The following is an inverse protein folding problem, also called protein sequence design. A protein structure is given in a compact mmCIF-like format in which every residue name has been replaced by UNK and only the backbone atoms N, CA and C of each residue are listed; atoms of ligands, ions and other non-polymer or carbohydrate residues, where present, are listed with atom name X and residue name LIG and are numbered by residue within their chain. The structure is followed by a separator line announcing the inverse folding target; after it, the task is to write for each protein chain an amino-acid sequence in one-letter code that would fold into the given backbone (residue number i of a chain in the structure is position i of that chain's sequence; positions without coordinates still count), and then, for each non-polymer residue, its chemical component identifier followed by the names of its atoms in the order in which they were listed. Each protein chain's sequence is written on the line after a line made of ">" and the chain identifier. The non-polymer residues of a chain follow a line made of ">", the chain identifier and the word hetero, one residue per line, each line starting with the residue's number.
data_IF_643742511125
#
_entry.id   IF_643742511125
#
_cell.length_a   1.000
_cell.length_b   1.000
_cell.length_c   1.000
_cell.angle_alpha   90.00
_cell.angle_beta   90.00
_cell.angle_gamma   90.00
#
_symmetry.space_group_name_H-M   'P 1'
#
loop_
_entity.id
_entity.type
_entity.pdbx_description
1 polymer ?
#
# COMPACT_ATOMS: atom_id res chain seq x y z
N UNK A 1 3.49 11.52 22.15
CA UNK A 1 2.84 10.44 21.37
C UNK A 1 3.05 10.29 19.85
N UNK A 2 3.78 9.47 19.45
CA UNK A 2 4.53 8.88 18.31
C UNK A 2 5.89 7.98 18.60
N UNK A 3 6.80 8.05 19.29
CA UNK A 3 7.97 7.63 19.80
C UNK A 3 7.39 5.95 19.48
N UNK A 4 8.00 5.37 18.38
CA UNK A 4 7.99 4.06 18.44
C UNK A 4 8.28 3.01 19.56
N UNK A 5 9.37 3.31 20.34
CA UNK A 5 10.03 2.46 21.55
C UNK A 5 8.83 3.18 22.50
N UNK A 6 8.24 4.45 22.95
CA UNK A 6 7.97 5.19 24.10
C UNK A 6 6.36 4.12 24.17
N UNK A 7 5.76 3.92 22.40
CA UNK A 7 4.53 3.28 22.28
C UNK A 7 4.80 1.56 22.39
N UNK A 8 6.07 1.05 22.19
CA UNK A 8 6.11 -0.46 22.70
C UNK A 8 6.37 -0.75 24.25
N UNK A 9 6.55 0.05 24.67
CA UNK A 9 6.45 0.22 26.17
C UNK A 9 5.43 0.42 26.67
N UNK A 10 4.37 1.52 26.42
CA UNK A 10 3.25 2.03 26.79
C UNK A 10 2.33 0.65 26.48
N UNK A 11 2.38 -0.30 25.31
CA UNK A 11 1.50 -1.29 25.41
C UNK A 11 2.12 -2.37 25.58
N UNK A 12 3.34 -2.66 26.56
CA UNK A 12 4.19 -3.76 26.73
C UNK A 12 4.44 -5.02 25.81
N UNK A 13 4.57 -4.28 24.56
CA UNK A 13 4.86 -4.92 23.86
C UNK A 13 5.86 -6.13 23.40
N UNK A 14 7.13 -5.55 23.90
CA UNK A 14 8.44 -6.01 24.18
C UNK A 14 7.86 -7.07 25.56
N UNK A 15 6.79 -7.82 26.58
CA UNK A 15 6.58 -8.65 27.14
C UNK A 15 5.55 -9.42 27.28
N UNK A 16 4.50 -9.07 25.69
CA UNK A 16 3.67 -9.32 25.17
C UNK A 16 3.33 -11.10 24.73
N UNK A 17 2.30 -11.85 24.75
CA UNK A 17 2.08 -12.94 24.25
C UNK A 17 1.09 -13.01 23.19
N UNK A 18 1.26 -11.48 22.46
CA UNK A 18 0.63 -11.33 21.24
C UNK A 18 1.33 -12.18 20.00
N UNK A 19 0.70 -12.95 18.86
CA UNK A 19 1.52 -13.06 17.86
C UNK A 19 0.70 -12.34 16.69
N UNK A 20 1.47 -12.11 15.67
CA UNK A 20 0.49 -11.72 14.56
C UNK A 20 1.97 -12.22 13.10
N UNK A 21 0.91 -12.84 12.20
CA UNK A 21 1.30 -12.85 11.24
C UNK A 21 1.75 -11.98 10.22
N UNK A 22 0.96 -10.70 10.20
CA UNK A 22 1.45 -9.12 9.56
C UNK A 22 1.28 -8.44 9.95
N UNK A 23 2.48 -7.66 10.50
CA UNK A 23 2.86 -6.71 11.57
C UNK A 23 2.74 -4.88 10.15
N UNK A 24 2.04 -3.99 10.84
CA UNK A 24 2.46 -2.67 9.88
C UNK A 24 2.84 -2.03 10.93
N UNK A 25 4.43 -1.27 10.81
CA UNK A 25 4.49 0.00 11.53
C UNK A 25 4.81 1.45 10.78
N UNK A 26 4.53 2.19 11.09
CA UNK A 26 4.39 3.78 10.51
C UNK A 26 4.89 4.56 11.70
N UNK A 27 5.62 5.20 11.62
CA UNK A 27 6.24 6.51 11.98
C UNK A 27 5.79 8.01 11.23
N UNK A 28 5.18 8.24 11.32
CA UNK A 28 5.08 9.70 11.09
C UNK A 28 5.98 11.08 11.28
N UNK A 29 6.65 11.56 10.70
CA UNK A 29 6.69 13.06 11.02
C UNK A 29 5.27 14.22 10.52
N UNK A 30 4.66 14.70 11.65
CA UNK A 30 3.70 15.75 11.34
C UNK A 30 4.33 17.15 11.24
N UNK A 31 3.77 17.76 10.25
CA UNK A 31 4.14 19.23 10.04
C UNK A 31 3.66 20.17 11.15
N UNK A 32 2.39 19.71 11.71
CA UNK A 32 1.47 20.60 12.31
C UNK A 32 1.60 20.35 14.04
N UNK A 33 1.64 21.68 14.28
CA UNK A 33 1.84 21.67 16.09
C UNK A 33 1.30 20.26 16.75
N UNK A 34 -0.03 20.02 16.47
CA UNK A 34 -0.84 19.46 17.21
C UNK A 34 -0.91 17.94 16.73
N UNK A 35 -0.62 17.05 17.71
CA UNK A 35 -0.84 15.93 17.30
C UNK A 35 -2.69 14.99 17.16
N UNK A 36 -2.91 14.30 15.91
CA UNK A 36 -4.35 13.91 15.99
C UNK A 36 -4.23 12.38 15.36
N UNK A 37 -4.73 11.63 16.82
CA UNK A 37 -4.84 10.41 17.37
C UNK A 37 -5.03 9.30 15.96
N UNK A 38 -6.83 10.22 14.93
CA UNK A 38 -6.92 9.62 14.46
C UNK A 38 -6.57 9.95 12.84
N UNK A 39 -5.44 10.24 13.09
CA UNK A 39 -4.47 10.86 11.40
C UNK A 39 -3.40 10.21 11.82
N UNK A 40 -3.10 8.58 12.55
CA UNK A 40 -2.31 7.54 12.39
C UNK A 40 -2.29 6.73 12.19
N UNK A 41 -1.63 6.31 11.18
CA UNK A 41 -1.57 4.66 11.25
C UNK A 41 -1.52 3.79 11.85
N UNK A 42 -1.76 2.63 11.05
CA UNK A 42 -2.23 2.17 9.68
C UNK A 42 -3.70 2.55 9.79
N UNK A 43 -4.08 2.27 8.38
CA UNK A 43 -5.69 2.52 8.39
C UNK A 43 -6.30 1.72 7.94
N UNK A 44 -7.38 1.01 8.79
CA UNK A 44 -8.15 -0.04 8.01
C UNK A 44 -9.95 0.01 8.19
N UNK A 45 -10.03 -1.02 7.25
CA UNK A 45 -11.33 -1.26 6.92
C UNK A 45 -12.03 -2.57 6.56
N UNK A 46 -13.02 -2.89 7.28
CA UNK A 46 -13.30 -4.34 7.01
C UNK A 46 -12.19 -5.52 6.22
N UNK A 47 -11.10 -5.39 6.98
CA UNK A 47 -10.18 -6.44 6.53
C UNK A 47 -9.31 -5.72 5.88
N UNK A 48 -9.20 -4.75 4.99
CA UNK A 48 -8.11 -4.08 4.30
C UNK A 48 -7.55 -3.00 5.04
N UNK A 49 -5.91 -2.99 5.10
CA UNK A 49 -5.51 -1.63 5.28
C UNK A 49 -4.15 -1.46 4.71
N UNK A 50 -3.98 0.07 5.08
CA UNK A 50 -2.96 -0.07 4.65
C UNK A 50 -2.13 1.38 5.31
N UNK A 51 -0.56 1.69 4.80
CA UNK A 51 0.09 3.12 5.51
C UNK A 51 0.80 3.34 4.23
N UNK A 52 0.98 4.86 4.83
CA UNK A 52 1.72 5.16 3.39
C UNK A 52 2.86 6.34 4.02
N UNK A 53 4.05 6.35 3.23
CA UNK A 53 4.76 7.07 3.36
C UNK A 53 4.52 8.13 2.31
N UNK A 54 4.15 9.42 2.40
CA UNK A 54 4.05 10.31 1.22
C UNK A 54 2.96 11.28 1.59
N UNK A 55 2.48 12.42 0.83
CA UNK A 55 1.71 12.86 1.01
C UNK A 55 1.19 12.90 -0.66
N UNK A 56 -0.79 12.98 -0.59
CA UNK A 56 -1.32 12.74 -1.71
C UNK A 56 -2.12 14.31 -1.78
N UNK A 57 -1.69 14.63 -2.77
CA UNK A 57 -2.65 16.35 -2.89
C UNK A 57 -3.91 16.00 -4.22
N UNK A 58 -3.98 14.94 -4.73
CA UNK A 58 -5.08 14.49 -5.04
C UNK A 58 -6.33 14.46 -3.66
N UNK A 59 -6.37 14.56 -2.53
CA UNK A 59 -7.26 14.31 -1.22
C UNK A 59 -8.03 14.58 -1.51
N UNK A 60 -8.36 15.84 -1.85
CA UNK A 60 -10.13 16.64 -2.22
C UNK A 60 -10.74 15.69 -2.92
N UNK A 61 -10.53 15.89 -4.57
CA UNK A 61 -11.64 14.63 -5.19
C UNK A 61 -11.54 13.68 -5.31
N UNK A 62 -10.66 12.64 -4.35
CA UNK A 62 -10.98 11.22 -4.10
C UNK A 62 -11.71 11.09 -3.53
N UNK A 63 -11.80 12.17 -2.20
CA UNK A 63 -12.71 11.92 -0.69
C UNK A 63 -14.12 12.04 -1.16
N UNK A 64 -14.03 13.08 -2.00
CA UNK A 64 -15.86 13.45 -2.19
C UNK A 64 -16.33 12.57 -3.26
N UNK A 65 -15.27 11.66 -4.02
CA UNK A 65 -15.97 10.55 -4.65
C UNK A 65 -15.90 9.35 -4.09
N UNK A 66 -15.57 8.86 -3.07
CA UNK A 66 -15.72 7.74 -2.31
C UNK A 66 -17.27 8.17 -1.61
N UNK A 67 -17.21 9.30 -0.65
CA UNK A 67 -18.05 9.76 0.26
C UNK A 67 -19.38 10.02 -0.53
N UNK A 68 -19.20 10.31 -1.71
CA UNK A 68 -20.64 10.31 -2.72
C UNK A 68 -20.67 8.56 -2.95
N UNK A 69 -20.37 7.44 -2.61
CA UNK A 69 -20.50 5.81 -2.60
C UNK A 69 -22.00 5.80 -1.91
N UNK A 70 -22.01 6.17 -0.46
CA UNK A 70 -22.61 6.08 0.34
C UNK A 70 -22.71 5.03 1.15
N UNK A 71 -21.26 4.36 1.35
CA UNK A 71 -20.86 3.59 2.02
C UNK A 71 -20.34 4.32 3.59
N UNK A 72 -20.93 3.76 4.47
CA UNK A 72 -20.85 4.53 5.95
C UNK A 72 -19.95 4.59 6.39
N UNK A 73 -19.12 3.64 6.45
CA UNK A 73 -17.51 3.55 6.19
C UNK A 73 -16.70 4.66 5.78
N UNK A 74 -16.49 5.68 4.37
CA UNK A 74 -16.21 6.50 3.68
C UNK A 74 -16.38 7.82 4.57
N UNK A 75 -15.75 8.01 5.98
CA UNK A 75 -16.31 8.67 6.68
C UNK A 75 -14.80 9.33 7.26
N UNK A 76 -15.04 10.30 8.03
CA UNK A 76 -13.67 10.75 9.46
C UNK A 76 -12.33 10.65 8.73
N UNK A 77 -12.40 11.22 7.90
CA UNK A 77 -11.02 11.51 7.15
C UNK A 77 -10.20 12.82 7.60
N UNK A 78 -9.21 12.35 8.78
CA UNK A 78 -8.15 13.15 9.44
C UNK A 78 -7.00 13.14 8.56
N UNK A 79 -6.83 12.38 7.78
CA UNK A 79 -5.07 12.30 6.78
C UNK A 79 -5.54 11.96 5.31
N UNK A 80 -4.88 12.63 4.63
CA UNK A 80 -5.12 12.15 3.00
C UNK A 80 -4.48 10.85 2.80
N UNK A 81 -4.27 10.11 3.71
CA UNK A 81 -3.63 8.89 3.85
C UNK A 81 -4.97 7.87 3.42
N UNK A 82 -5.67 8.21 4.35
CA UNK A 82 -6.95 7.23 4.34
C UNK A 82 -7.55 6.71 3.65
N UNK A 83 -7.17 7.57 2.24
CA UNK A 83 -8.02 7.35 0.92
C UNK A 83 -7.25 6.51 0.31
N UNK A 84 -5.88 5.98 0.66
CA UNK A 84 -5.37 4.93 0.42
C UNK A 84 -5.96 3.65 0.71
N UNK A 85 -6.25 3.59 1.89
CA UNK A 85 -7.25 2.45 2.19
C UNK A 85 -8.41 2.48 1.55
N UNK A 86 -9.59 3.35 1.52
CA UNK A 86 -10.57 3.26 1.18
C UNK A 86 -10.89 2.60 -0.48
N UNK A 87 -9.69 3.62 -1.15
CA UNK A 87 -9.75 3.55 -2.48
C UNK A 87 -9.13 1.88 -2.98
N UNK A 88 -8.51 1.21 -1.59
CA UNK A 88 -8.20 -0.19 -1.72
C UNK A 88 -9.46 -1.06 -1.57
N UNK A 89 -10.24 -0.82 -0.49
CA UNK A 89 -11.47 -1.34 -0.23
C UNK A 89 -12.43 -0.75 -1.17
N UNK A 90 -12.72 -0.17 -1.94
CA UNK A 90 -13.55 0.35 -3.02
C UNK A 90 -13.46 -0.62 -4.28
N UNK A 91 -11.99 -0.86 -4.66
CA UNK A 91 -11.56 -1.37 -5.90
C UNK A 91 -11.52 -3.47 -5.83
N UNK A 92 -11.37 -3.69 -4.36
CA UNK A 92 -11.68 -4.98 -4.37
C UNK A 92 -12.80 -5.61 -3.65
N UNK A 93 -13.52 -4.88 -2.82
CA UNK A 93 -14.84 -5.19 -1.84
C UNK A 93 -15.38 -4.90 -2.99
N UNK A 94 -15.62 -3.54 -2.85
CA UNK A 94 -17.16 -2.86 -3.64
C UNK A 94 -17.37 -3.24 -4.81
N UNK A 95 -16.15 -3.04 -5.86
CA UNK A 95 -16.48 -3.72 -6.91
C UNK A 95 -16.18 -5.15 -7.56
N UNK A 96 -15.59 -5.61 -6.91
CA UNK A 96 -15.28 -7.05 -6.99
C UNK A 96 -13.88 -7.17 -7.54
N UNK A 97 -13.04 -6.75 -7.98
CA UNK A 97 -11.91 -6.21 -8.52
C UNK A 97 -10.28 -6.90 -8.42
N UNK A 98 -9.82 -7.53 -8.75
CA UNK A 98 -8.70 -8.00 -8.91
C UNK A 98 -7.39 -6.80 -8.05
N UNK A 99 -6.51 -7.06 -7.36
CA UNK A 99 -6.25 -6.48 -6.19
C UNK A 99 -4.83 -5.24 -7.34
N UNK A 100 -4.71 -6.38 -8.81
CA UNK A 100 -3.95 -5.50 -9.53
C UNK A 100 -4.43 -4.54 -10.22
N UNK A 101 -5.80 -4.17 -10.39
CA UNK A 101 -5.97 -3.10 -10.42
C UNK A 101 -6.26 -2.17 -9.85
N UNK A 102 -6.14 -2.37 -8.95
CA UNK A 102 -5.70 -1.04 -7.50
C UNK A 102 -4.60 -0.13 -7.89
N UNK A 103 -3.36 -1.00 -8.00
CA UNK A 103 -2.45 0.07 -9.17
C UNK A 103 -2.72 0.82 -9.90
N UNK A 104 -3.74 0.23 -11.26
CA UNK A 104 -4.44 0.61 -12.23
C UNK A 104 -5.32 1.71 -12.48
N UNK A 105 -5.63 1.93 -11.23
CA UNK A 105 -6.64 2.75 -10.44
C UNK A 105 -6.09 4.19 -9.78
N UNK A 106 -5.30 3.64 -8.86
CA UNK A 106 -4.12 4.97 -8.43
C UNK A 106 -3.59 5.48 -9.08
N UNK A 107 -2.63 5.05 -9.79
CA UNK A 107 -1.52 5.39 -10.71
C UNK A 107 -1.59 5.07 -12.70
N UNK A 108 -3.07 4.95 -13.00
CA UNK A 108 -3.46 4.57 -14.24
C UNK A 108 -2.13 5.32 -15.16
N UNK A 109 -1.77 4.16 -16.70
CA UNK A 109 -1.39 4.05 -17.46
C UNK A 109 -1.60 5.62 -18.29
N UNK A 110 -0.83 5.73 -19.76
CA UNK A 110 -1.17 6.65 -20.55
C UNK A 110 -1.98 5.73 -22.00
N UNK A 111 -3.25 6.17 -22.29
CA UNK A 111 -3.65 5.66 -23.22
C UNK A 111 -3.09 4.24 -24.22
N UNK A 112 -1.89 5.23 -24.87
CA UNK A 112 -1.01 4.84 -25.64
C UNK A 112 -0.68 3.11 -24.81
N UNK A 113 -0.27 3.86 -23.65
CA UNK A 113 0.52 2.27 -22.98
C UNK A 113 -0.41 1.07 -22.02
N UNK A 114 -2.00 1.84 -22.37
CA UNK A 114 -3.26 1.04 -22.51
C UNK A 114 -3.35 0.20 -23.42
N UNK A 115 -3.26 0.42 -24.89
CA UNK A 115 -3.79 -0.19 -25.85
C UNK A 115 -2.76 -1.39 -25.95
N UNK A 116 -1.83 -1.41 -25.30
CA UNK A 116 -0.76 -2.69 -25.58
C UNK A 116 -0.90 -3.70 -24.81
N UNK A 117 -2.01 -3.78 -23.79
CA UNK A 117 -2.17 -4.73 -23.02
C UNK A 117 -3.18 -5.44 -23.03
N UNK A 118 -3.18 -6.61 -22.89
CA UNK A 118 -4.37 -7.26 -23.27
C UNK A 118 -5.30 -7.20 -22.54
N UNK A 119 -5.67 -6.96 -21.36
CA UNK A 119 -7.05 -6.49 -20.72
C UNK A 119 -7.30 -5.01 -20.99
N UNK A 120 -6.75 -4.26 -22.19
CA UNK A 120 -6.74 -2.71 -22.41
C UNK A 120 -8.59 -2.18 -22.33
N UNK A 121 -9.20 -2.77 -22.71
CA UNK A 121 -10.50 -2.34 -22.47
C UNK A 121 -10.69 -2.10 -21.43
N UNK A 122 -10.42 -3.40 -20.33
CA UNK A 122 -10.86 -3.12 -18.76
C UNK A 122 -10.23 -1.53 -18.70
N UNK A 123 -8.87 -1.75 -18.76
CA UNK A 123 -7.92 -0.67 -18.06
C UNK A 123 -7.94 0.86 -18.71
N UNK A 124 -8.99 0.76 -19.50
CA UNK A 124 -9.32 2.57 -20.08
C UNK A 124 -10.49 2.62 -19.51
N UNK A 125 -11.90 1.25 -19.20
CA UNK A 125 -13.24 1.92 -18.62
C UNK A 125 -12.59 2.25 -17.23
N UNK A 126 -11.55 1.15 -16.47
CA UNK A 126 -11.33 1.77 -15.08
C UNK A 126 -10.59 3.38 -15.29
N UNK A 127 -9.68 3.96 -16.17
CA UNK A 127 -8.95 5.05 -16.20
C UNK A 127 -10.10 5.76 -16.68
N UNK A 128 -10.77 5.45 -17.12
CA UNK A 128 -12.08 6.66 -17.52
C UNK A 128 -13.09 6.80 -16.12
N UNK A 129 -13.90 5.84 -15.80
CA UNK A 129 -14.69 5.75 -14.98
C UNK A 129 -14.00 5.59 -13.33
N UNK A 130 -13.10 6.13 -13.00
CA UNK A 130 -12.50 5.98 -11.95
C UNK A 130 -11.11 6.74 -11.35
N UNK A 131 -11.29 8.22 -12.83
CA UNK A 131 -10.06 9.00 -12.74
C UNK A 131 -10.65 9.89 -11.39
N UNK A 132 -11.17 10.02 -10.95
CA UNK A 132 -11.19 11.17 -9.38
C UNK A 132 -10.71 10.26 -8.36
N UNK A 133 -10.32 8.80 -8.95
CA UNK A 133 -9.35 8.63 -7.89
C UNK A 133 -7.35 7.96 -7.60
N UNK A 134 -7.93 8.79 -8.97
CA UNK A 134 -5.98 8.78 -9.55
C UNK A 134 -5.30 9.79 -8.41
N UNK A 135 -4.24 9.46 -7.76
CA UNK A 135 -3.70 9.86 -7.02
C UNK A 135 -2.61 10.77 -7.69
N UNK A 136 -2.08 11.78 -6.75
CA UNK A 136 -1.20 12.72 -7.17
C UNK A 136 -0.20 12.84 -5.82
N UNK A 137 0.93 13.36 -6.15
CA UNK A 137 2.09 13.58 -5.17
C UNK A 137 2.50 12.06 -4.55
N UNK A 138 4.03 12.31 -3.76
CA UNK A 138 5.19 11.40 -3.48
C UNK A 138 4.56 10.63 -2.38
N UNK A 139 4.12 9.00 -2.87
CA UNK A 139 3.79 8.16 -1.81
C UNK A 139 4.99 6.69 -2.27
N UNK A 140 4.75 6.10 -1.10
CA UNK A 140 5.03 4.39 -1.00
C UNK A 140 3.84 4.09 -0.23
N UNK A 141 3.06 3.01 -0.37
CA UNK A 141 1.72 2.83 -0.17
C UNK A 141 2.28 1.37 0.21
N UNK A 142 1.94 0.74 1.76
CA UNK A 142 1.74 -0.81 2.04
C UNK A 142 0.58 -1.04 2.36
N UNK A 143 0.50 -2.51 2.46
CA UNK A 143 -0.92 -2.88 2.70
C UNK A 143 -1.31 -3.81 2.56
N UNK A 144 -2.36 -4.66 3.06
CA UNK A 144 -2.92 -5.91 3.30
C UNK A 144 -4.46 -5.79 2.63
N UNK A 145 -4.76 -7.32 2.39
CA UNK A 145 -6.20 -7.49 2.12
C UNK A 145 -6.82 -8.43 2.91
N UNK A 146 -7.89 -9.11 3.32
CA UNK A 146 -8.67 -9.86 4.24
C UNK A 146 -7.84 -11.34 3.92
N UNK A 147 -7.67 -11.95 2.99
CA UNK A 147 -6.54 -12.79 2.72
C UNK A 147 -5.24 -13.20 3.12
N UNK A 148 -4.99 -12.20 4.02
CA UNK A 148 -3.57 -11.96 4.50
C UNK A 148 -2.22 -11.61 2.89
N UNK A 149 -3.04 -11.29 2.00
CA UNK A 149 -1.98 -10.61 1.00
C UNK A 149 -1.56 -9.01 1.36
N UNK A 150 -0.27 -9.33 1.32
CA UNK A 150 0.55 -7.65 1.34
C UNK A 150 1.33 -7.28 0.16
N UNK A 151 1.13 -5.99 0.17
CA UNK A 151 1.83 -5.46 -1.09
C UNK A 151 2.15 -4.56 -0.79
N UNK A 152 3.20 -3.78 -1.35
CA UNK A 152 3.99 -2.60 -2.32
C UNK A 152 3.20 -2.20 -3.37
N UNK A 153 3.32 -0.70 -3.26
CA UNK A 153 2.93 0.37 -4.76
C UNK A 153 3.22 1.50 -4.39
N UNK A 154 4.02 2.32 -5.46
CA UNK A 154 4.38 3.53 -5.26
C UNK A 154 3.75 4.75 -6.18
N UNK A 155 3.71 5.80 -6.17
CA UNK A 155 3.60 6.67 -6.75
C UNK A 155 3.85 6.58 -8.13
N UNK A 156 3.66 7.40 -9.55
CA UNK A 156 4.37 7.05 -10.88
C UNK A 156 5.81 7.64 -11.17
N UNK A 157 6.27 8.45 -10.63
CA UNK A 157 7.13 9.24 -10.45
C UNK A 157 8.17 8.28 -9.40
N UNK A 158 7.79 7.56 -8.60
CA UNK A 158 8.73 6.64 -7.92
C UNK A 158 9.51 8.23 -6.56
N UNK A 159 8.87 8.21 -5.91
CA UNK A 159 9.42 9.64 -5.72
C UNK A 159 9.47 9.45 -3.46
N UNK A 160 9.44 8.34 -3.41
CA UNK A 160 9.43 7.93 -2.15
C UNK A 160 10.28 6.46 -1.67
N UNK A 161 10.93 5.81 -1.27
CA UNK A 161 11.84 4.94 -1.51
C UNK A 161 11.18 3.83 -0.92
N UNK A 162 11.11 2.46 -1.14
CA UNK A 162 10.59 1.30 -1.12
C UNK A 162 11.58 0.14 -0.96
N UNK A 163 11.60 -1.37 -0.60
CA UNK A 163 12.26 -2.23 -0.45
C UNK A 163 11.48 -2.95 -0.44
N UNK A 164 11.26 -4.41 -0.65
CA UNK A 164 10.91 -5.69 -0.42
C UNK A 164 11.99 -7.30 -0.35
N UNK A 165 12.14 -7.30 0.76
CA UNK A 165 13.30 -8.34 0.61
C UNK A 165 12.85 -9.49 1.96
N UNK A 166 13.32 -10.49 1.58
CA UNK A 166 13.17 -11.59 2.83
C UNK A 166 13.56 -13.03 2.75
N UNK A 167 13.01 -14.08 3.23
CA UNK A 167 13.15 -15.32 2.74
C UNK A 167 11.52 -16.02 2.69
N UNK A 168 11.69 -17.11 2.29
CA UNK A 168 10.45 -18.54 2.07
C UNK A 168 10.55 -18.42 3.75
N UNK A 169 8.81 -18.00 4.11
CA UNK A 169 7.80 -17.88 5.04
C UNK A 169 8.39 -16.56 6.16
N UNK A 170 8.65 -15.67 5.45
CA UNK A 170 9.13 -14.34 6.48
C UNK A 170 9.86 -13.35 5.11
N UNK A 171 8.61 -12.26 5.04
CA UNK A 171 9.09 -11.08 3.84
C UNK A 171 9.23 -10.15 4.53
N UNK A 172 9.59 -8.66 4.58
CA UNK A 172 9.44 -7.44 4.60
C UNK A 172 9.48 -6.43 3.56
N UNK A 173 8.74 -5.55 4.03
CA UNK A 173 7.87 -4.54 2.82
C UNK A 173 8.74 -2.98 3.79
N UNK A 174 9.82 -2.82 3.22
CA UNK A 174 10.30 -1.66 3.98
C UNK A 174 10.53 -0.20 3.55
N UNK A 175 10.68 0.94 4.07
CA UNK A 175 11.10 2.09 3.45
C UNK A 175 12.69 2.56 2.82
N UNK A 176 13.48 1.38 4.09
CA UNK A 176 14.76 1.34 3.43
C UNK A 176 15.81 0.14 3.77
N UNK A 177 16.86 -0.53 3.12
CA UNK A 177 17.07 -1.67 3.19
C UNK A 177 17.91 -1.84 4.69
N UNK A 178 17.95 -1.02 5.77
CA UNK A 178 18.34 -0.77 7.07
C UNK A 178 17.43 -1.53 7.44
N UNK A 179 16.20 -1.09 7.58
CA UNK A 179 14.70 -1.91 7.52
C UNK A 179 14.84 -3.25 7.61
N UNK A 180 15.21 -3.88 6.05
CA UNK A 180 15.28 -5.09 5.90
C UNK A 180 16.99 -5.48 6.68
N UNK A 181 17.69 -5.47 6.93
CA UNK A 181 18.85 -5.56 7.46
C UNK A 181 18.66 -6.16 8.95
N UNK A 182 17.40 -5.28 9.88
CA UNK A 182 17.39 -5.72 10.91
C UNK A 182 16.16 -6.80 11.33
N UNK A 183 15.19 -6.73 10.22
CA UNK A 183 14.18 -7.79 10.05
C UNK A 183 14.18 -9.22 9.87
N UNK A 184 15.28 -9.04 9.37
CA UNK A 184 15.80 -10.18 7.97
C UNK A 184 17.08 -10.16 7.98
N UNK A 185 17.66 -10.51 8.92
CA UNK A 185 19.13 -10.39 8.55
C UNK A 185 19.92 -11.45 7.86
N UNK A 186 19.20 -12.28 7.77
CA UNK A 186 19.74 -13.74 6.97
C UNK A 186 19.30 -13.86 5.27
N UNK A 187 18.78 -12.45 5.15
CA UNK A 187 18.07 -12.56 3.46
C UNK A 187 19.63 -12.18 2.41
N UNK A 188 19.37 -12.93 1.15
CA UNK A 188 20.40 -12.49 0.19
C UNK A 188 19.82 -10.87 -0.06
N UNK A 189 20.55 -9.96 -0.12
CA UNK A 189 20.63 -8.27 -0.30
C UNK A 189 20.50 -8.12 -2.04
N UNK A 190 21.41 -9.08 -2.56
CA UNK A 190 21.23 -9.21 -4.15
C UNK A 190 19.60 -9.46 -4.67
N UNK A 191 19.11 -10.13 -3.90
CA UNK A 191 17.40 -10.72 -4.65
C UNK A 191 16.72 -9.48 -3.73
N UNK A 192 16.68 -8.42 -3.12
CA UNK A 192 15.86 -7.80 -2.79
C UNK A 192 15.23 -7.06 -4.24
N UNK A 193 13.72 -6.48 -4.03
CA UNK A 193 12.90 -6.01 -4.55
C UNK A 193 12.83 -4.62 -4.96
N UNK A 194 13.15 -3.60 -5.62
CA UNK A 194 13.02 -2.33 -5.58
C UNK A 194 12.24 -2.11 -6.27
N UNK A 195 10.99 -2.04 -6.42
CA UNK A 195 9.76 -1.87 -6.95
C UNK A 195 10.13 -0.26 -7.86
N UNK A 196 9.89 -0.27 -9.26
CA UNK A 196 9.70 0.70 -9.90
C UNK A 196 7.86 1.13 -10.06
N UNK A 197 7.97 2.44 -11.14
CA UNK A 197 6.64 2.96 -11.34
C UNK A 197 5.83 2.46 -11.58
N UNK A 198 5.87 1.11 -12.45
CA UNK A 198 4.94 0.39 -12.67
C UNK A 198 4.47 -0.93 -11.68
N UNK A 199 5.31 -0.87 -10.98
CA UNK A 199 5.91 -2.18 -10.13
C UNK A 199 4.44 -2.22 -9.47
N UNK A 200 3.87 -3.11 -8.59
CA UNK A 200 3.06 -3.62 -7.58
C UNK A 200 3.91 -5.03 -6.95
N UNK A 201 4.63 -5.06 -5.92
CA UNK A 201 5.12 -6.07 -5.08
C UNK A 201 4.05 -6.77 -4.12
N UNK A 202 3.81 -8.04 -4.67
CA UNK A 202 2.64 -8.96 -3.96
C UNK A 202 3.41 -9.87 -2.78
N UNK A 203 3.20 -9.80 -1.69
CA UNK A 203 3.43 -11.13 -0.57
C UNK A 203 2.17 -11.83 -0.89
N UNK A 204 2.46 -12.85 -0.72
CA UNK A 204 1.23 -14.33 -0.84
C UNK A 204 1.00 -14.59 0.28
N UNK A 205 -0.57 -14.77 0.76
CA UNK A 205 -1.03 -15.60 2.16
C UNK A 205 0.34 -16.42 2.89
N UNK A 206 0.48 -16.33 3.92
CA UNK A 206 1.54 -16.86 4.57
C UNK A 206 2.56 -16.99 4.13
N UNK A 207 3.36 -16.29 3.46
CA UNK A 207 4.19 -15.28 2.91
C UNK A 207 5.13 -16.53 2.10
N UNK A 208 4.61 -16.83 1.51
CA UNK A 208 4.87 -18.53 0.45
C UNK A 208 5.92 -17.93 -0.80
N UNK A 209 5.70 -16.89 -1.37
CA UNK A 209 6.28 -15.96 -2.29
C UNK A 209 5.91 -14.92 -2.39
N UNK A 210 7.13 -14.12 -3.19
CA UNK A 210 6.84 -12.85 -3.62
C UNK A 210 6.90 -12.60 -5.27
N UNK A 211 6.08 -11.52 -5.57
CA UNK A 211 5.68 -11.98 -6.91
C UNK A 211 5.82 -9.97 -7.27
N UNK A 212 6.06 -9.71 -8.68
CA UNK A 212 6.05 -8.83 -9.15
C UNK A 212 4.92 -8.30 -10.22
N UNK A 213 3.93 -7.59 -9.70
CA UNK A 213 3.12 -7.26 -10.90
C UNK A 213 3.27 -6.36 -11.34
N UNK A 214 4.17 -5.82 -12.90
CA UNK A 214 3.81 -4.89 -13.58
C UNK A 214 2.86 -4.48 -14.57
N UNK A 215 2.60 -3.05 -14.34
CA UNK A 215 1.38 -2.48 -15.16
C UNK A 215 1.33 -3.10 -16.90
N UNK A 216 2.56 -3.13 -17.43
CA UNK A 216 2.83 -3.90 -18.70
C UNK A 216 3.42 -4.83 -19.11
N UNK A 217 3.92 -5.24 -18.16
CA UNK A 217 4.49 -6.90 -18.72
C UNK A 217 3.30 -7.91 -17.63
N UNK A 218 2.62 -7.21 -17.20
CA UNK A 218 2.15 -8.34 -16.11
C UNK A 218 3.01 -9.18 -14.77
N UNK A 219 2.52 -10.00 -14.94
CA UNK A 219 3.33 -11.16 -13.42
C UNK A 219 4.33 -11.40 -13.64
N UNK A 220 5.33 -10.54 -13.38
CA UNK A 220 7.00 -10.92 -13.51
C UNK A 220 7.12 -11.78 -11.97
N UNK A 221 8.62 -12.69 -12.00
CA UNK A 221 8.51 -13.65 -11.21
C UNK A 221 10.21 -12.81 -10.66
N UNK A 222 9.74 -12.66 -8.64
CA UNK A 222 11.02 -13.01 -8.06
C UNK A 222 10.56 -13.71 -6.08
N UNK A 223 11.33 -14.70 -6.30
CA UNK A 223 11.81 -15.21 -5.15
C UNK A 223 10.42 -16.23 -4.56
N UNK A 224 10.90 -17.36 -4.18
CA UNK A 224 10.16 -18.35 -3.78
C UNK A 224 10.62 -18.98 -2.18
#
# INVERSE_FOLDING_TARGET
>A
MGDPLQLGEFFGLDTSTLKAKIILAQGRQNTNYAINLYACHPFFIQGYGSMTNGENTAFIPIREFLTSRGFSGYMGYNSDSEVFTHILHYTCRRLGYPLTYYKDIITPLKTSEIETRPDSEAAEFLKISLRPLCIDGPNCVIGFTPDGTCFMVQDSKKLRPGVVGGVKGKFALMSEECGLDKAIPDRERSDDIFPMKYDMVVVSPGAEEVKVWNQLQGWTTTMS
#
